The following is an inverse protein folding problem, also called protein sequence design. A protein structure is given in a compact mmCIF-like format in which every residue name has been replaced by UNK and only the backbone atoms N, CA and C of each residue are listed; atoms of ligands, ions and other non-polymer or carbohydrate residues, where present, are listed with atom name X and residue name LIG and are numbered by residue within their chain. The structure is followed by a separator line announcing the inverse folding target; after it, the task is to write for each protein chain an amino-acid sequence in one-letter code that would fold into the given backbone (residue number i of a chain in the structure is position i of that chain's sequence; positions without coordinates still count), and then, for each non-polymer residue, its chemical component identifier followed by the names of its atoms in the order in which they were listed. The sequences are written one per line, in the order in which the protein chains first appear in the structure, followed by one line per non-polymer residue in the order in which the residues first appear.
data_IF_235687450240
#
_entry.id   IF_235687450240
#
_cell.length_a   1.000
_cell.length_b   1.000
_cell.length_c   1.000
_cell.angle_alpha   90.00
_cell.angle_beta   90.00
_cell.angle_gamma   90.00
#
_symmetry.space_group_name_H-M   'P 1'
#
loop_
_entity.id
_entity.type
_entity.pdbx_description
1 polymer ?
#
# COMPACT_ATOMS: atom_id res chain seq x y z
N UNK A 1 -8.06 22.48 5.08
CA UNK A 1 -7.07 21.19 4.12
C UNK A 1 -8.10 19.97 4.63
N UNK A 2 -9.05 19.37 3.50
CA UNK A 2 -10.33 18.53 3.58
C UNK A 2 -9.51 17.25 3.84
N UNK A 3 -9.62 16.62 5.45
CA UNK A 3 -8.70 15.27 5.36
C UNK A 3 -9.38 14.45 4.34
N UNK A 4 -8.62 13.85 3.95
CA UNK A 4 -8.27 12.62 2.85
C UNK A 4 -9.02 11.31 3.73
N UNK A 5 -10.53 10.82 3.85
CA UNK A 5 -10.90 9.91 4.19
C UNK A 5 -9.71 8.78 3.84
N UNK A 6 -9.44 7.26 4.42
CA UNK A 6 -8.71 6.39 4.34
C UNK A 6 -10.02 5.66 3.49
N UNK A 7 -9.46 5.15 2.18
CA UNK A 7 -10.12 4.11 1.21
C UNK A 7 -10.13 2.75 1.79
N UNK A 8 -11.33 1.82 1.67
CA UNK A 8 -10.81 0.48 1.58
C UNK A 8 -10.29 -0.31 0.96
N UNK A 9 -9.44 -1.22 0.61
CA UNK A 9 -8.94 -1.92 -0.03
C UNK A 9 -9.77 -2.68 -1.57
N UNK A 10 -11.25 -2.47 -1.45
CA UNK A 10 -12.20 -2.66 -2.50
C UNK A 10 -12.32 -1.53 -2.86
N UNK A 11 -12.11 -0.25 -2.43
CA UNK A 11 -12.33 0.95 -3.25
C UNK A 11 -10.73 1.40 -4.04
N UNK A 12 -9.68 0.55 -3.71
CA UNK A 12 -8.45 1.15 -4.03
C UNK A 12 -8.77 0.62 -5.78
N UNK A 13 -9.34 -0.53 -6.06
CA UNK A 13 -9.59 -1.59 -7.51
C UNK A 13 -10.24 0.11 -8.45
N UNK A 14 -10.62 0.93 -8.19
CA UNK A 14 -11.21 1.83 -8.90
C UNK A 14 -10.25 3.12 -9.11
N UNK A 15 -9.31 3.25 -8.65
CA UNK A 15 -8.41 4.73 -8.72
C UNK A 15 -7.42 4.30 -10.16
N UNK A 16 -7.51 5.55 -10.27
CA UNK A 16 -6.96 5.49 -11.94
C UNK A 16 -5.15 5.67 -11.63
N UNK A 17 -4.58 5.10 -12.43
CA UNK A 17 -2.98 5.23 -12.65
C UNK A 17 -2.73 6.68 -11.90
N UNK A 18 -1.44 7.11 -11.02
CA UNK A 18 -1.59 8.30 -10.59
C UNK A 18 -2.08 8.85 -9.26
N UNK A 19 -3.35 8.01 -9.29
CA UNK A 19 -4.25 8.56 -7.76
C UNK A 19 -3.71 8.74 -6.66
N UNK A 20 -3.67 9.70 -5.70
CA UNK A 20 -3.39 9.48 -3.89
C UNK A 20 -4.49 8.78 -3.88
N UNK A 21 -4.23 8.15 -2.97
CA UNK A 21 -5.14 7.71 -1.46
C UNK A 21 -4.29 7.47 -0.49
N UNK A 22 -5.14 7.33 1.05
CA UNK A 22 -4.88 6.85 2.02
C UNK A 22 -5.30 5.15 2.32
N UNK A 23 -4.90 4.36 3.44
CA UNK A 23 -5.48 3.43 3.30
C UNK A 23 -4.60 3.47 4.96
N UNK A 24 -5.73 2.35 5.67
CA UNK A 24 -5.69 1.71 6.61
C UNK A 24 -5.83 0.25 7.23
N UNK A 25 -4.90 -0.53 7.52
CA UNK A 25 -5.19 -2.02 8.10
C UNK A 25 -4.21 -2.76 8.46
N UNK A 26 -4.07 -3.92 8.74
CA UNK A 26 -3.17 -4.80 9.66
C UNK A 26 -2.02 -5.33 8.88
N UNK A 27 -0.65 -4.77 8.69
CA UNK A 27 0.45 -5.93 8.59
C UNK A 27 0.65 -7.20 8.50
N UNK A 28 0.25 -7.93 7.51
CA UNK A 28 0.43 -9.31 7.40
C UNK A 28 1.87 -9.90 7.08
N UNK A 29 2.48 -9.23 6.14
CA UNK A 29 3.26 -9.69 5.66
C UNK A 29 4.45 -8.63 5.09
N UNK A 30 6.08 -8.53 5.95
CA UNK A 30 7.07 -7.58 5.53
C UNK A 30 8.27 -8.51 4.96
N UNK A 31 8.62 -7.97 3.56
CA UNK A 31 9.86 -8.71 3.31
C UNK A 31 10.87 -7.91 3.10
N UNK A 32 11.78 -7.87 3.41
CA UNK A 32 13.13 -6.51 2.99
C UNK A 32 13.84 -6.91 1.48
N UNK A 33 14.12 -6.35 0.38
CA UNK A 33 14.38 -6.45 -0.85
C UNK A 33 15.25 -5.36 -1.30
N UNK A 34 16.34 -5.52 -2.30
CA UNK A 34 16.69 -5.12 -2.69
C UNK A 34 16.44 -4.47 -4.47
N UNK A 35 16.19 -3.65 -4.87
CA UNK A 35 15.73 -3.21 -6.38
C UNK A 35 16.62 -3.17 -7.58
N UNK A 36 16.55 -2.97 -8.59
CA UNK A 36 17.46 -2.95 -9.62
C UNK A 36 18.86 -2.16 -10.16
N UNK A 37 18.97 -1.11 -8.89
CA UNK A 37 19.50 0.05 -8.89
C UNK A 37 20.44 -0.64 -6.91
N UNK A 38 20.24 -1.81 -6.38
CA UNK A 38 20.46 -2.08 -5.28
C UNK A 38 20.57 -1.48 -3.67
N UNK A 39 18.98 -0.90 -4.40
CA UNK A 39 18.61 0.17 -3.21
C UNK A 39 17.18 -0.80 -2.31
N UNK A 40 17.57 -0.69 -1.16
CA UNK A 40 16.48 -1.42 0.16
C UNK A 40 15.41 -0.92 -0.21
N UNK A 41 14.11 -1.87 -0.31
CA UNK A 41 12.64 -1.28 0.25
C UNK A 41 11.94 -2.69 0.54
N UNK A 42 11.41 -2.43 1.21
CA UNK A 42 9.89 -3.50 1.97
C UNK A 42 8.70 -3.56 0.86
N UNK A 43 8.78 -5.16 0.64
CA UNK A 43 7.36 -5.83 0.49
C UNK A 43 6.35 -5.84 1.31
N UNK A 44 5.71 -5.35 1.33
CA UNK A 44 4.56 -5.41 2.24
C UNK A 44 2.97 -6.03 1.55
N UNK A 45 2.32 -6.88 2.31
CA UNK A 45 1.19 -7.10 2.52
C UNK A 45 0.16 -6.50 3.78
N UNK A 46 -0.68 -5.58 3.19
CA UNK A 46 -1.51 -4.69 4.64
C UNK A 46 -2.97 -5.60 3.98
N UNK A 47 -3.96 -5.57 5.34
CA UNK A 47 -4.84 -6.26 5.27
C UNK A 47 -5.80 -5.33 5.62
N UNK A 48 -7.18 -5.31 5.34
CA UNK A 48 -8.46 -4.45 5.57
C UNK A 48 -9.83 -5.87 6.07
N UNK A 49 -10.62 -5.55 6.07
CA UNK A 49 -12.08 -6.81 6.04
C UNK A 49 -12.72 -6.55 5.02
N UNK A 50 -11.83 -6.40 3.70
CA UNK A 50 -12.42 -6.00 2.51
C UNK A 50 -11.37 -6.29 1.87
N UNK A 51 -10.15 -6.99 1.80
CA UNK A 51 -9.23 -7.47 1.42
C UNK A 51 -7.70 -7.32 1.94
N UNK A 52 -7.04 -7.71 0.78
CA UNK A 52 -5.55 -7.00 0.78
C UNK A 52 -4.86 -6.42 -0.20
N UNK A 53 -3.87 -5.52 0.28
CA UNK A 53 -3.06 -4.74 -0.39
C UNK A 53 -1.62 -4.97 -0.51
N UNK A 54 -0.83 -5.61 -1.58
CA UNK A 54 0.81 -5.43 -1.83
C UNK A 54 0.63 -4.57 -2.30
N UNK A 55 1.85 -3.58 -1.65
CA UNK A 55 2.86 -2.22 -1.46
C UNK A 55 4.48 -2.91 -1.86
N UNK A 56 5.16 -1.99 -2.12
CA UNK A 56 6.35 -2.00 -1.85
C UNK A 56 6.70 -0.07 -1.16
N UNK A 57 7.64 -0.27 -0.45
CA UNK A 57 7.61 0.93 0.48
C UNK A 57 9.13 1.15 0.33
N UNK A 58 9.70 2.51 -0.08
CA UNK A 58 11.17 2.91 -0.19
C UNK A 58 11.08 3.90 1.01
N UNK A 59 12.75 4.08 1.86
CA UNK A 59 13.00 4.88 2.32
C UNK A 59 13.56 6.40 1.74
#
# INVERSE_FOLDING_TARGET
MSGMIPATTSQLRGLVPGERFKIMGVLQQIKSRSDKNNKPFWEVVLVDSEGSVEAKVWS
#
